data_IF_903292002782
#
_entry.id   IF_903292002782
#
_cell.length_a   1.000
_cell.length_b   1.000
_cell.length_c   1.000
_cell.angle_alpha   90.00
_cell.angle_beta   90.00
_cell.angle_gamma   90.00
#
_symmetry.space_group_name_H-M   'P 1'
#
loop_
_entity.id
_entity.type
_entity.pdbx_description
1 polymer ?
#
# COMPACT_ATOMS: atom_id res chain seq x y z
N UNK A 1 5.99 -48.68 5.25
CA UNK A 1 5.79 -48.22 6.79
C UNK A 1 6.69 -49.92 7.41
N UNK A 2 7.83 -49.17 8.60
CA UNK A 2 8.62 -50.55 9.11
C UNK A 2 7.37 -50.30 10.44
N UNK A 3 7.93 -51.78 11.35
CA UNK A 3 7.16 -52.10 13.08
C UNK A 3 6.87 -50.57 13.62
N UNK A 4 8.26 -49.95 14.21
CA UNK A 4 8.81 -48.94 14.53
C UNK A 4 7.81 -48.13 14.44
N UNK A 5 8.05 -47.50 12.46
CA UNK A 5 6.46 -46.39 12.13
C UNK A 5 5.49 -46.74 12.72
N UNK A 6 4.89 -47.65 12.68
CA UNK A 6 3.60 -48.38 12.99
C UNK A 6 3.29 -48.20 14.50
N UNK A 7 4.10 -48.05 15.34
CA UNK A 7 4.24 -47.75 16.74
C UNK A 7 4.03 -46.96 17.03
N UNK A 8 5.14 -45.75 16.45
CA UNK A 8 5.15 -44.84 16.85
C UNK A 8 3.66 -43.74 16.45
N UNK A 9 3.55 -44.06 15.16
CA UNK A 9 1.75 -43.62 14.70
C UNK A 9 1.15 -44.17 15.39
N UNK A 10 0.60 -45.06 16.49
CA UNK A 10 -0.35 -45.54 17.32
C UNK A 10 0.02 -44.95 18.47
N UNK A 11 0.92 -44.28 18.27
CA UNK A 11 0.87 -42.95 19.99
C UNK A 11 0.09 -41.61 19.48
N UNK A 12 -0.62 -41.49 17.86
CA UNK A 12 -1.68 -40.27 17.85
C UNK A 12 -2.70 -40.84 17.73
N UNK A 13 -3.78 -40.64 18.39
CA UNK A 13 -4.76 -40.60 19.02
C UNK A 13 -6.07 -40.12 18.37
N UNK A 14 -6.62 -40.05 17.16
CA UNK A 14 -7.51 -39.25 16.52
C UNK A 14 -8.21 -38.69 17.87
N UNK A 15 -8.88 -37.52 17.38
CA UNK A 15 -9.94 -36.78 18.06
C UNK A 15 -11.21 -36.41 17.24
N UNK A 16 -10.62 -35.56 16.28
CA UNK A 16 -11.72 -35.34 15.28
C UNK A 16 -11.54 -35.35 13.91
N UNK A 17 -12.03 -35.21 12.58
CA UNK A 17 -11.94 -34.67 11.18
C UNK A 17 -12.20 -33.23 11.21
N UNK A 18 -11.27 -32.54 10.97
CA UNK A 18 -11.29 -31.32 10.93
C UNK A 18 -11.85 -30.65 9.25
N UNK A 19 -12.15 -31.51 7.99
CA UNK A 19 -12.60 -31.06 6.52
C UNK A 19 -13.20 -32.41 6.11
N UNK A 20 -14.13 -32.49 5.78
CA UNK A 20 -15.56 -33.34 5.48
C UNK A 20 -14.75 -33.89 4.39
N UNK A 21 -13.84 -33.15 3.10
CA UNK A 21 -13.19 -34.00 1.87
C UNK A 21 -11.76 -34.36 2.41
N UNK A 22 -11.22 -34.33 3.08
CA UNK A 22 -9.90 -33.96 3.18
C UNK A 22 -9.43 -34.95 4.52
N UNK A 23 -8.73 -36.03 4.01
CA UNK A 23 -8.10 -36.92 5.39
C UNK A 23 -7.05 -35.89 6.59
N UNK A 24 -7.63 -35.39 6.53
CA UNK A 24 -7.39 -34.23 7.77
C UNK A 24 -7.61 -34.11 9.51
N UNK A 25 -7.01 -34.89 10.21
CA UNK A 25 -7.44 -34.93 11.58
C UNK A 25 -6.53 -34.28 12.47
N UNK A 26 -7.36 -33.89 13.60
CA UNK A 26 -6.75 -33.17 15.22
C UNK A 26 -6.54 -34.29 15.86
N UNK A 27 -4.89 -34.44 16.13
CA UNK A 27 -4.69 -35.95 16.72
C UNK A 27 -4.12 -35.37 18.37
N UNK A 28 -4.20 -36.41 19.19
CA UNK A 28 -3.42 -35.84 20.02
C UNK A 28 -2.34 -37.10 20.80
N UNK A 29 -1.68 -36.74 20.73
CA UNK A 29 -0.05 -37.32 21.47
C UNK A 29 -0.18 -38.47 22.92
N UNK A 30 -0.54 -39.28 23.09
CA UNK A 30 -0.95 -40.40 24.21
C UNK A 30 0.23 -39.80 25.06
N UNK A 31 1.36 -40.01 25.54
CA UNK A 31 2.09 -39.71 26.28
C UNK A 31 2.65 -38.19 27.08
N UNK A 32 2.48 -37.30 25.90
CA UNK A 32 2.76 -36.16 26.19
C UNK A 32 1.20 -35.59 26.28
N UNK A 33 0.14 -36.23 25.58
CA UNK A 33 -0.80 -34.99 25.30
C UNK A 33 -0.69 -33.58 24.47
N UNK A 34 0.12 -33.57 23.79
CA UNK A 34 0.15 -32.60 22.66
C UNK A 34 -0.90 -32.99 21.50
N UNK A 35 -1.47 -31.55 21.01
CA UNK A 35 -2.42 -31.51 20.57
C UNK A 35 -1.95 -31.72 19.14
N UNK A 36 -1.31 -32.17 17.95
CA UNK A 36 -1.11 -32.65 16.55
C UNK A 36 -2.29 -32.31 15.46
N UNK A 37 -1.93 -31.93 14.39
CA UNK A 37 -2.49 -32.20 13.43
C UNK A 37 -2.34 -33.65 12.15
N UNK A 38 -2.70 -34.71 11.83
CA UNK A 38 -2.66 -35.58 11.39
C UNK A 38 -3.22 -35.41 9.50
N UNK A 39 -2.46 -35.35 8.30
CA UNK A 39 -2.57 -35.30 7.32
C UNK A 39 -2.51 -36.68 6.76
N UNK A 40 -3.50 -37.26 5.50
CA UNK A 40 -2.59 -38.17 5.03
C UNK A 40 -2.98 -37.85 3.24
N UNK A 41 -1.96 -37.89 2.63
CA UNK A 41 -1.54 -37.32 1.48
C UNK A 41 -1.15 -38.15 0.00
N UNK A 42 -2.09 -38.52 -0.60
CA UNK A 42 -2.27 -39.68 -2.06
C UNK A 42 -0.61 -39.04 -2.63
N UNK A 43 -0.79 -37.70 -3.15
CA UNK A 43 0.16 -37.21 -4.27
C UNK A 43 1.49 -36.09 -2.97
N UNK A 44 2.24 -36.77 -2.83
CA UNK A 44 3.24 -35.74 -2.08
C UNK A 44 4.66 -36.01 -2.61
N UNK A 45 5.40 -34.99 -2.40
CA UNK A 45 6.92 -34.93 -2.49
C UNK A 45 7.39 -34.99 -1.07
N UNK A 46 8.21 -36.29 -0.80
CA UNK A 46 8.67 -36.61 0.52
C UNK A 46 9.94 -36.07 0.96
N UNK A 47 11.01 -35.53 -0.32
CA UNK A 47 11.97 -34.61 -0.11
C UNK A 47 11.77 -32.69 0.96
N UNK A 48 10.52 -32.65 0.06
CA UNK A 48 10.14 -31.67 0.65
C UNK A 48 9.63 -31.75 2.01
N UNK A 49 8.83 -32.24 2.66
CA UNK A 49 8.46 -33.12 4.25
C UNK A 49 10.04 -33.26 4.76
N UNK A 50 10.36 -33.83 4.25
CA UNK A 50 12.12 -33.73 5.30
C UNK A 50 12.49 -32.61 5.41
N UNK A 51 13.17 -31.74 3.86
CA UNK A 51 13.50 -30.77 4.58
C UNK A 51 12.70 -29.76 5.01
N UNK A 52 11.32 -29.47 4.95
CA UNK A 52 11.03 -28.99 6.05
C UNK A 52 10.47 -29.27 7.75
N UNK A 53 10.51 -30.52 7.90
CA UNK A 53 10.68 -31.29 8.91
C UNK A 53 12.68 -30.52 9.90
N UNK A 54 13.57 -31.09 8.85
CA UNK A 54 15.22 -30.50 9.12
C UNK A 54 15.04 -28.89 9.32
N UNK A 55 14.10 -28.45 8.70
CA UNK A 55 14.87 -26.32 7.89
C UNK A 55 14.38 -26.00 9.60
N UNK A 56 13.33 -26.29 9.87
CA UNK A 56 12.36 -25.71 11.22
C UNK A 56 12.14 -24.21 10.99
N UNK A 57 11.17 -24.24 9.98
CA UNK A 57 11.76 -23.06 9.08
C UNK A 57 10.67 -21.81 9.74
N UNK A 58 10.85 -21.11 10.69
CA UNK A 58 10.13 -20.30 11.41
C UNK A 58 8.15 -19.83 10.96
N UNK A 59 7.74 -19.86 11.03
CA UNK A 59 5.60 -19.82 11.40
C UNK A 59 5.47 -20.57 10.14
N UNK A 60 6.33 -22.22 10.17
CA UNK A 60 5.95 -22.97 8.99
C UNK A 60 5.59 -24.16 10.61
N UNK A 61 4.01 -24.60 10.79
CA UNK A 61 3.57 -25.70 11.51
C UNK A 61 5.08 -27.06 11.38
N UNK A 62 5.77 -26.78 12.55
CA UNK A 62 6.59 -27.76 13.07
C UNK A 62 6.19 -29.28 12.74
N UNK A 63 6.61 -30.27 11.24
CA UNK A 63 6.63 -31.61 11.37
C UNK A 63 7.25 -32.06 12.71
N UNK A 64 6.36 -33.23 12.92
CA UNK A 64 6.69 -33.53 14.10
C UNK A 64 7.34 -35.38 13.81
N UNK A 65 6.52 -35.44 12.93
CA UNK A 65 6.81 -37.20 12.16
C UNK A 65 5.92 -37.33 10.70
N UNK A 66 7.11 -38.25 10.30
CA UNK A 66 6.54 -38.30 9.06
C UNK A 66 6.33 -39.92 8.99
N UNK A 67 5.49 -40.68 8.34
CA UNK A 67 4.86 -42.38 7.93
C UNK A 67 4.91 -42.57 6.43
N UNK A 68 5.74 -42.96 5.97
CA UNK A 68 5.36 -43.44 4.52
C UNK A 68 5.01 -45.13 4.46
N UNK A 69 3.73 -44.83 4.13
CA UNK A 69 2.57 -46.12 3.80
C UNK A 69 2.62 -46.17 1.92
N UNK A 70 2.26 -47.15 1.73
CA UNK A 70 2.20 -48.01 0.03
C UNK A 70 2.11 -46.60 -0.80
N UNK A 71 0.88 -46.74 -0.77
CA UNK A 71 0.38 -45.46 -1.51
C UNK A 71 -0.10 -43.76 -0.96
N UNK A 72 0.59 -43.48 0.48
CA UNK A 72 0.46 -42.13 0.78
C UNK A 72 1.51 -42.13 1.84
N UNK A 73 1.40 -40.91 2.40
CA UNK A 73 2.49 -40.19 3.00
C UNK A 73 1.37 -39.80 4.52
N UNK A 74 2.03 -40.07 5.82
CA UNK A 74 1.06 -39.13 6.40
C UNK A 74 2.21 -38.37 7.62
N UNK A 75 1.53 -37.20 7.52
CA UNK A 75 2.03 -36.48 8.31
C UNK A 75 1.72 -35.69 9.32
N UNK A 76 2.64 -35.34 10.46
CA UNK A 76 1.97 -35.11 11.64
C UNK A 76 2.71 -33.83 11.91
N UNK A 77 1.79 -33.06 12.24
CA UNK A 77 2.29 -31.56 12.23
C UNK A 77 1.76 -30.35 13.57
N UNK A 78 2.70 -29.69 13.99
CA UNK A 78 1.89 -28.66 14.98
C UNK A 78 0.35 -28.24 14.75
N UNK A 79 -0.46 -28.20 15.28
CA UNK A 79 -1.67 -27.78 15.36
C UNK A 79 -1.44 -25.89 15.55
N UNK A 80 -1.66 -25.10 14.76
CA UNK A 80 -1.69 -24.23 14.57
C UNK A 80 -3.62 -23.47 15.30
N UNK A 81 -3.68 -23.02 16.84
CA UNK A 81 -4.45 -22.38 17.32
C UNK A 81 -4.52 -21.13 16.57
N UNK A 82 -5.54 -20.72 15.18
CA UNK A 82 -5.44 -19.47 14.87
C UNK A 82 -6.58 -19.82 13.68
N UNK A 83 -6.80 -18.56 12.44
CA UNK A 83 -7.76 -18.63 11.58
C UNK A 83 -7.36 -18.03 10.52
N UNK A 84 -7.65 -18.68 9.47
CA UNK A 84 -7.01 -18.73 7.62
C UNK A 84 -8.04 -16.83 7.50
N UNK A 85 -6.86 -16.67 6.39
CA UNK A 85 -7.49 -15.28 6.13
C UNK A 85 -8.53 -15.40 5.19
N UNK A 86 -8.79 -17.14 4.50
CA UNK A 86 -10.08 -17.16 4.18
C UNK A 86 -11.78 -17.22 4.96
N UNK A 87 -11.11 -17.83 6.08
CA UNK A 87 -12.52 -17.63 7.17
C UNK A 87 -12.36 -16.35 7.91
N UNK A 88 -11.69 -15.24 7.75
CA UNK A 88 -11.41 -13.73 7.90
C UNK A 88 -11.91 -13.08 7.02
N UNK A 89 -11.99 -13.26 5.90
CA UNK A 89 -12.44 -12.82 4.93
C UNK A 89 -14.43 -13.09 4.84
N UNK A 90 -14.39 -14.21 5.30
CA UNK A 90 -16.03 -14.69 4.92
C UNK A 90 -16.77 -14.30 6.31
N UNK A 91 -16.24 -14.22 7.54
CA UNK A 91 -16.90 -13.34 8.59
C UNK A 91 -16.68 -12.04 8.42
N UNK A 92 -15.80 -11.47 8.01
CA UNK A 92 -15.24 -9.72 8.27
C UNK A 92 -15.18 -8.53 7.18
N UNK A 93 -15.64 -9.67 5.81
CA UNK A 93 -15.08 -8.94 4.46
C UNK A 93 -13.71 -8.49 3.95
N UNK A 94 -13.11 -7.38 3.17
CA UNK A 94 -12.28 -7.42 2.81
C UNK A 94 -11.76 -6.44 3.42
N UNK A 95 -10.28 -6.61 3.91
CA UNK A 95 -8.97 -6.35 4.37
C UNK A 95 -8.96 -5.09 3.74
N UNK A 96 -7.95 -4.19 5.51
CA UNK A 96 -7.38 -2.87 5.16
C UNK A 96 -5.94 -3.16 4.92
N UNK A 97 -5.55 -1.98 3.46
CA UNK A 97 -4.27 -1.90 2.91
C UNK A 97 -2.77 -2.39 4.59
N UNK A 98 -3.36 -1.63 5.30
CA UNK A 98 -2.43 -1.84 6.16
C UNK A 98 -2.23 -3.28 6.74
N UNK A 99 -2.82 -3.94 6.88
CA UNK A 99 -3.19 -5.01 7.44
C UNK A 99 -2.59 -5.69 6.02
N UNK A 100 -3.45 -5.81 4.98
CA UNK A 100 -2.63 -6.92 3.97
C UNK A 100 -0.93 -6.88 3.74
N UNK A 101 -0.52 -5.25 4.04
CA UNK A 101 1.03 -5.36 3.64
C UNK A 101 1.75 -6.03 4.69
N UNK A 102 1.49 -5.60 6.00
CA UNK A 102 1.90 -6.68 7.10
C UNK A 102 1.94 -8.37 6.93
N UNK A 103 1.30 -8.74 6.97
CA UNK A 103 0.53 -10.61 6.58
C UNK A 103 1.20 -10.29 5.45
N UNK A 104 1.43 -9.70 4.00
CA UNK A 104 2.29 -10.17 3.09
C UNK A 104 3.81 -10.34 3.30
N UNK A 105 4.16 -9.26 3.89
CA UNK A 105 6.02 -8.99 4.76
C UNK A 105 6.14 -10.31 5.43
N UNK A 106 5.13 -10.42 6.01
CA UNK A 106 5.53 -12.04 6.93
C UNK A 106 5.68 -13.20 5.87
N UNK A 107 4.70 -13.28 5.57
CA UNK A 107 4.75 -14.08 4.44
C UNK A 107 5.86 -14.19 3.09
N UNK A 108 6.25 -13.21 3.13
CA UNK A 108 7.65 -13.33 2.01
C UNK A 108 8.68 -13.51 2.69
N UNK A 109 8.52 -12.89 4.31
CA UNK A 109 9.90 -13.77 5.19
C UNK A 109 10.14 -15.38 5.20
N UNK A 110 9.02 -15.83 5.31
CA UNK A 110 8.74 -17.28 5.02
C UNK A 110 8.93 -17.92 3.95
N UNK A 111 8.34 -17.36 2.58
CA UNK A 111 8.80 -17.51 0.96
C UNK A 111 10.60 -17.64 0.96
N UNK A 112 11.15 -16.48 1.83
CA UNK A 112 12.76 -16.58 1.62
C UNK A 112 13.37 -17.37 2.09
N UNK A 113 12.85 -18.33 3.01
CA UNK A 113 13.55 -19.44 3.98
C UNK A 113 13.37 -20.56 2.98
N UNK A 114 12.16 -20.20 2.21
CA UNK A 114 11.96 -21.84 1.53
C UNK A 114 12.61 -21.74 0.07
N UNK A 115 12.45 -20.06 0.00
CA UNK A 115 13.48 -20.36 -1.46
C UNK A 115 15.08 -20.33 -1.17
N UNK A 116 15.80 -19.83 -0.38
CA UNK A 116 16.62 -20.00 -0.13
C UNK A 116 17.78 -21.54 0.36
N UNK A 117 16.31 -22.19 -0.21
CA UNK A 117 16.80 -23.53 0.41
C UNK A 117 17.49 -24.44 -1.19
N UNK A 118 18.51 -25.09 -1.09
CA UNK A 118 19.23 -26.07 -2.58
C UNK A 118 18.59 -27.08 -2.56
N UNK A 119 17.61 -27.86 -3.43
CA UNK A 119 17.09 -26.97 -4.34
C UNK A 119 16.18 -25.99 -3.56
N UNK A 120 15.44 -24.84 -4.30
CA UNK A 120 14.59 -24.13 -4.01
C UNK A 120 13.58 -24.67 -4.01
N UNK A 121 12.49 -24.59 -2.46
CA UNK A 121 11.15 -25.51 -2.38
C UNK A 121 10.12 -24.06 -2.67
N UNK A 122 9.63 -24.39 -3.95
CA UNK A 122 8.62 -23.76 -4.00
C UNK A 122 7.07 -24.22 -3.60
N UNK A 123 6.47 -23.36 -2.92
CA UNK A 123 5.28 -23.49 -2.23
C UNK A 123 3.76 -24.16 -3.54
N UNK A 124 3.98 -23.15 -4.35
CA UNK A 124 2.83 -23.15 -5.20
C UNK A 124 0.98 -23.39 -4.93
N UNK A 125 0.74 -23.14 -3.94
CA UNK A 125 -0.14 -23.07 -3.61
C UNK A 125 -0.82 -22.01 -2.87
N UNK A 126 -0.27 -20.60 -2.73
CA UNK A 126 -0.54 -19.22 -1.61
C UNK A 126 -1.68 -18.65 -2.09
N UNK A 127 -2.54 -18.90 -0.68
CA UNK A 127 -3.82 -18.52 -0.91
C UNK A 127 -4.39 -18.02 0.17
N UNK A 128 -5.40 -17.26 0.17
CA UNK A 128 -6.03 -17.11 2.00
C UNK A 128 -6.31 -18.41 2.67
N UNK A 129 -6.74 -19.39 2.14
CA UNK A 129 -7.00 -20.70 3.32
C UNK A 129 -5.55 -21.26 3.71
N UNK A 130 -4.64 -20.99 2.97
CA UNK A 130 -3.51 -21.28 3.17
C UNK A 130 -2.08 -20.55 4.05
N UNK A 131 -3.26 -19.26 4.68
CA UNK A 131 -2.45 -18.17 5.34
C UNK A 131 -3.36 -18.14 6.58
N UNK A 132 -2.45 -18.47 7.51
CA UNK A 132 -3.38 -18.48 8.95
C UNK A 132 -2.65 -17.10 9.68
N UNK A 133 -3.77 -16.74 10.92
CA UNK A 133 -3.12 -15.67 11.71
C UNK A 133 -3.14 -16.45 12.96
N UNK A 134 -2.35 -16.61 13.65
CA UNK A 134 -2.74 -17.92 14.98
C UNK A 134 -3.25 -16.61 16.27
N UNK A 135 -3.66 -17.29 17.31
CA UNK A 135 -4.41 -16.54 18.07
C UNK A 135 -3.53 -15.32 18.54
N UNK A 136 -2.25 -15.68 18.51
CA UNK A 136 -1.22 -14.56 19.33
C UNK A 136 -0.69 -13.64 18.30
N UNK A 137 -1.49 -12.96 17.21
CA UNK A 137 -1.39 -12.29 15.99
C UNK A 137 -0.11 -12.56 14.79
N UNK A 138 0.26 -14.21 14.90
CA UNK A 138 1.60 -14.21 14.51
C UNK A 138 1.27 -14.86 13.11
N UNK A 139 1.43 -14.51 11.89
CA UNK A 139 0.99 -15.05 10.72
C UNK A 139 2.40 -15.95 10.07
N UNK A 140 1.26 -17.20 9.72
CA UNK A 140 1.80 -18.81 9.89
C UNK A 140 1.63 -19.11 8.23
N UNK A 141 2.14 -19.91 7.64
CA UNK A 141 2.26 -20.01 6.21
C UNK A 141 1.88 -22.05 6.52
N UNK A 142 0.64 -22.41 5.93
CA UNK A 142 0.49 -23.94 6.12
C UNK A 142 0.08 -24.68 4.34
N UNK A 143 -0.08 -26.03 4.62
CA UNK A 143 -0.55 -26.35 3.22
C UNK A 143 0.63 -26.50 2.66
N UNK A 144 1.83 -27.65 2.24
CA UNK A 144 2.74 -27.81 1.57
C UNK A 144 2.46 -28.72 0.54
N UNK A 145 1.16 -29.54 0.77
CA UNK A 145 0.81 -30.86 -0.47
C UNK A 145 1.09 -30.45 -1.68
N UNK A 146 1.33 -28.89 -2.04
CA UNK A 146 1.43 -28.23 -3.79
C UNK A 146 3.21 -28.39 -3.87
N UNK A 147 4.08 -28.31 -2.48
CA UNK A 147 4.89 -27.91 -2.38
C UNK A 147 6.22 -28.90 -3.20
N UNK A 148 7.27 -28.16 -3.91
CA UNK A 148 8.50 -28.85 -4.54
C UNK A 148 9.57 -28.62 -5.04
N UNK A 149 10.86 -28.94 -4.88
CA UNK A 149 12.09 -28.71 -5.19
C UNK A 149 12.06 -27.99 -6.85
N UNK A 150 12.55 -26.98 -6.89
CA UNK A 150 13.14 -26.75 -8.47
C UNK A 150 14.16 -27.33 -9.06
N UNK A 151 14.38 -27.65 -9.67
CA UNK A 151 15.50 -28.37 -10.57
C UNK A 151 15.21 -27.81 -11.79
N UNK A 152 16.81 -27.03 -12.01
CA UNK A 152 16.83 -26.12 -13.50
C UNK A 152 17.01 -27.61 -14.63
N UNK A 153 16.29 -27.06 -15.40
CA UNK A 153 16.16 -28.16 -16.75
C UNK A 153 15.28 -29.08 -16.88
N UNK A 154 14.28 -28.89 -15.86
CA UNK A 154 13.15 -29.88 -16.42
C UNK A 154 11.98 -29.11 -17.30
N UNK A 155 11.83 -29.34 -18.43
CA UNK A 155 10.78 -28.78 -19.24
C UNK A 155 9.48 -28.06 -18.86
N UNK A 156 8.46 -29.26 -17.96
CA UNK A 156 7.34 -28.87 -17.88
C UNK A 156 7.15 -29.68 -16.51
N UNK A 157 6.01 -28.99 -15.76
CA UNK A 157 5.37 -29.47 -14.81
C UNK A 157 4.53 -30.41 -15.35
N UNK A 158 4.53 -31.98 -14.70
CA UNK A 158 3.67 -33.28 -15.00
C UNK A 158 2.67 -33.33 -14.30
N UNK A 159 2.33 -32.07 -13.92
CA UNK A 159 0.88 -32.44 -13.34
C UNK A 159 -0.06 -30.93 -13.17
N UNK A 160 -1.05 -30.38 -13.57
CA UNK A 160 -1.36 -29.30 -13.47
C UNK A 160 -2.07 -29.51 -11.95
N UNK A 161 -1.64 -28.23 -11.14
CA UNK A 161 -1.55 -28.20 -9.67
C UNK A 161 -2.00 -26.63 -9.66
N UNK A 162 -2.61 -26.18 -8.35
CA UNK A 162 -3.07 -24.92 -7.75
C UNK A 162 -4.70 -24.70 -7.81
N UNK A 163 -5.04 -24.00 -7.15
CA UNK A 163 -6.28 -23.49 -7.17
C UNK A 163 -6.80 -22.47 -7.95
N UNK A 164 -7.49 -22.88 -9.10
CA UNK A 164 -7.84 -22.38 -10.45
C UNK A 164 -7.08 -20.89 -10.28
N UNK A 165 -8.08 -20.11 -9.35
CA UNK A 165 -7.83 -18.21 -9.79
C UNK A 165 -7.12 -17.82 -9.20
N UNK A 166 -5.89 -18.54 -8.31
CA UNK A 166 -4.55 -18.26 -7.79
C UNK A 166 -3.21 -18.81 -8.27
N UNK A 167 -3.38 -20.03 -9.13
CA UNK A 167 -2.66 -20.71 -9.30
C UNK A 167 -2.10 -19.75 -10.85
N UNK A 168 -0.32 -19.48 -10.69
CA UNK A 168 0.26 -18.89 -12.02
C UNK A 168 0.20 -19.43 -13.57
N UNK A 169 0.14 -18.81 -14.52
CA UNK A 169 0.11 -19.17 -15.95
C UNK A 169 0.96 -20.33 -16.37
N UNK A 170 2.28 -20.42 -15.50
CA UNK A 170 2.85 -21.72 -15.85
C UNK A 170 2.48 -22.97 -15.16
N UNK A 171 2.07 -23.12 -14.06
CA UNK A 171 0.85 -24.03 -13.62
C UNK A 171 -0.12 -24.59 -14.28
N UNK A 172 -0.68 -24.31 -15.21
CA UNK A 172 -1.29 -24.41 -16.29
C UNK A 172 -0.67 -25.33 -17.31
N UNK A 173 0.71 -26.14 -16.75
CA UNK A 173 1.34 -26.80 -17.83
C UNK A 173 2.16 -25.84 -19.32
N UNK A 174 2.09 -24.36 -19.23
CA UNK A 174 3.18 -23.67 -20.14
C UNK A 174 4.61 -23.65 -19.51
N UNK A 175 4.90 -24.27 -18.62
CA UNK A 175 6.43 -23.48 -17.67
C UNK A 175 6.92 -24.68 -16.82
N UNK A 176 7.61 -24.30 -15.92
CA UNK A 176 8.19 -24.74 -14.91
C UNK A 176 7.89 -23.75 -13.72
N UNK A 177 7.31 -24.50 -12.70
CA UNK A 177 7.15 -23.60 -11.64
C UNK A 177 8.20 -23.27 -10.62
N UNK A 178 8.50 -22.26 -10.67
CA UNK A 178 9.90 -21.23 -10.02
C UNK A 178 9.30 -19.80 -8.70
N UNK A 179 10.77 -19.63 -8.18
CA UNK A 179 10.28 -18.79 -7.11
C UNK A 179 9.07 -17.69 -7.47
N UNK A 180 9.25 -17.45 -8.92
CA UNK A 180 8.38 -16.28 -9.23
C UNK A 180 6.95 -16.80 -9.23
N UNK A 181 6.24 -18.08 -9.45
CA UNK A 181 5.41 -18.77 -8.88
C UNK A 181 4.10 -18.26 -7.91
N UNK A 182 5.32 -18.03 -7.12
CA UNK A 182 5.30 -17.75 -5.40
C UNK A 182 4.51 -16.33 -5.65
N UNK A 183 5.67 -15.62 -5.64
CA UNK A 183 5.28 -14.22 -6.17
C UNK A 183 3.53 -14.01 -7.07
N UNK A 184 3.58 -14.94 -8.02
CA UNK A 184 2.39 -14.34 -8.82
C UNK A 184 1.07 -14.55 -7.88
N UNK A 185 1.10 -15.87 -7.54
CA UNK A 185 0.23 -16.01 -6.17
C UNK A 185 -0.20 -15.09 -4.87
N UNK A 186 0.90 -14.73 -4.74
CA UNK A 186 0.90 -13.68 -3.50
C UNK A 186 0.38 -12.43 -4.09
N UNK A 187 0.64 -12.12 -5.44
CA UNK A 187 -0.19 -11.48 -6.17
C UNK A 187 -1.37 -10.81 -6.24
N UNK A 188 -1.96 -12.32 -6.78
CA UNK A 188 -3.55 -12.44 -6.72
C UNK A 188 -4.11 -12.46 -5.38
N UNK A 189 -3.78 -13.13 -4.46
CA UNK A 189 -3.68 -13.28 -3.25
C UNK A 189 -3.98 -11.28 -2.17
N UNK A 190 -2.97 -10.98 -2.22
CA UNK A 190 -3.42 -9.44 -1.93
C UNK A 190 -4.61 -8.67 -2.38
N UNK A 191 -5.06 -9.04 -3.83
CA UNK A 191 -6.36 -8.74 -4.48
C UNK A 191 -7.18 -8.70 -4.20
N UNK A 192 -7.43 -10.15 -4.24
CA UNK A 192 -8.61 -10.70 -3.10
C UNK A 192 -9.09 -10.40 -2.30
N UNK A 193 -7.92 -10.19 -1.29
CA UNK A 193 -8.07 -9.76 0.19
C UNK A 193 -8.75 -8.22 0.11
N UNK A 194 -8.21 -7.05 -0.62
CA UNK A 194 -8.53 -6.19 -0.95
C UNK A 194 -9.56 -5.61 -1.98
N UNK A 195 -9.84 -6.33 -2.34
CA UNK A 195 -11.27 -6.23 -3.08
C UNK A 195 -12.82 -7.42 -3.19
N UNK A 196 -12.25 -8.85 -2.54
CA UNK A 196 -12.86 -9.57 -2.80
C UNK A 196 -13.15 -10.09 -3.95
N UNK A 197 -12.11 -9.73 -5.06
CA UNK A 197 -12.64 -10.15 -6.35
C UNK A 197 -10.77 -10.64 -6.83
N UNK A 198 -10.93 -11.25 -8.39
CA UNK A 198 -9.48 -10.94 -8.96
C UNK A 198 -9.01 -10.42 -9.86
N UNK A 199 -7.69 -9.77 -10.02
CA UNK A 199 -7.45 -8.80 -10.57
C UNK A 199 -7.62 -8.73 -11.94
N UNK A 200 -8.31 -10.42 -12.54
CA UNK A 200 -8.89 -9.85 -14.17
C UNK A 200 -10.04 -9.30 -14.30
N UNK A 201 -11.13 -9.38 -13.01
CA UNK A 201 -12.46 -8.44 -13.06
C UNK A 201 -12.39 -7.47 -12.08
N UNK A 202 -11.32 -7.09 -11.47
CA UNK A 202 -11.24 -6.06 -10.36
C UNK A 202 -10.03 -6.25 -10.09
N UNK A 203 -9.15 -5.02 -10.30
CA UNK A 203 -7.27 -4.90 -9.78
C UNK A 203 -7.49 -3.87 -8.82
N UNK A 204 -6.87 -4.06 -7.37
CA UNK A 204 -7.86 -3.21 -6.61
C UNK A 204 -6.56 -1.74 -6.77
N UNK A 205 -7.33 -0.28 -6.63
CA UNK A 205 -6.67 0.92 -7.08
C UNK A 205 -6.15 1.47 -5.46
N UNK A 206 -5.84 0.98 -4.62
CA UNK A 206 -4.84 2.11 -3.69
C UNK A 206 -3.88 1.25 -3.71
N UNK A 207 -2.34 2.07 -3.03
CA UNK A 207 -1.19 2.38 -2.75
C UNK A 207 -0.41 0.91 -3.44
N UNK A 208 -1.14 -0.19 -3.07
CA UNK A 208 -0.38 -1.70 -3.45
C UNK A 208 -0.58 -2.06 -5.02
N UNK A 209 -1.03 -1.53 -5.64
CA UNK A 209 -2.05 -1.45 -6.86
C UNK A 209 -0.81 -1.75 -7.94
N UNK A 210 0.81 -0.81 -7.71
CA UNK A 210 1.70 -0.96 -8.62
C UNK A 210 2.69 -2.42 -8.35
N UNK A 211 2.28 -2.30 -6.93
CA UNK A 211 3.14 -4.03 -6.34
C UNK A 211 1.98 -5.09 -6.92
N UNK A 212 1.09 -4.95 -7.11
CA UNK A 212 0.03 -6.27 -7.42
C UNK A 212 0.25 -6.18 -8.94
N UNK A 213 0.30 -5.27 -9.86
CA UNK A 213 0.59 -5.18 -11.35
C UNK A 213 1.83 -6.34 -11.62
N UNK A 214 2.58 -5.69 -10.90
CA UNK A 214 3.88 -6.47 -10.82
C UNK A 214 3.72 -7.98 -10.54
N UNK A 215 3.43 -8.06 -9.82
CA UNK A 215 3.42 -9.22 -9.30
C UNK A 215 2.45 -10.67 -10.39
N UNK A 216 1.25 -9.71 -10.32
CA UNK A 216 0.29 -10.84 -11.50
C UNK A 216 0.62 -10.70 -12.88
N UNK A 217 1.98 -10.25 -13.57
CA UNK A 217 2.62 -10.43 -15.14
C UNK A 217 2.40 -11.62 -15.50
N UNK A 218 1.87 -12.40 -16.64
CA UNK A 218 1.89 -13.41 -17.46
C UNK A 218 3.13 -13.82 -17.30
N UNK A 219 4.12 -13.30 -17.69
CA UNK A 219 6.00 -13.49 -18.07
C UNK A 219 5.97 -13.37 -16.81
N UNK A 220 6.84 -14.74 -16.32
CA UNK A 220 7.37 -14.84 -14.69
C UNK A 220 8.49 -13.62 -14.82
N UNK A 221 9.54 -13.38 -15.86
CA UNK A 221 10.39 -12.41 -15.96
C UNK A 221 10.02 -10.99 -15.52
N UNK A 222 9.16 -10.70 -16.04
CA UNK A 222 8.38 -9.45 -15.82
C UNK A 222 8.03 -9.10 -14.13
N UNK A 223 7.77 -10.26 -13.63
CA UNK A 223 7.42 -10.24 -12.27
C UNK A 223 8.65 -9.75 -11.30
N UNK A 224 8.97 -9.70 -10.03
CA UNK A 224 9.77 -9.42 -8.99
C UNK A 224 10.84 -10.44 -9.51
N UNK A 225 12.14 -10.55 -8.95
CA UNK A 225 13.21 -11.61 -9.28
C UNK A 225 12.91 -12.60 -7.31
N UNK A 226 12.93 -11.98 -6.98
CA UNK A 226 12.86 -12.72 -5.58
C UNK A 226 11.92 -11.93 -5.15
N UNK A 227 11.07 -12.76 -3.59
CA UNK A 227 10.39 -12.44 -2.86
C UNK A 227 11.00 -11.33 -1.51
N UNK A 228 12.30 -11.36 -1.36
CA UNK A 228 13.13 -10.51 -0.90
C UNK A 228 12.99 -8.84 -1.57
N UNK A 229 12.75 -8.75 -3.14
CA UNK A 229 12.68 -7.41 -3.67
C UNK A 229 10.83 -6.94 -3.67
N UNK A 230 10.14 -7.61 -3.54
CA UNK A 230 8.88 -7.74 -3.37
C UNK A 230 8.34 -7.56 -2.67
N UNK A 231 8.84 -7.84 -0.96
CA UNK A 231 8.64 -7.18 0.27
C UNK A 231 9.16 -5.58 0.44
N UNK A 232 10.02 -5.27 0.22
CA UNK A 232 11.01 -3.83 -0.32
C UNK A 232 9.97 -2.66 -0.91
N UNK A 233 9.43 -3.70 -2.08
CA UNK A 233 8.55 -2.63 -2.84
C UNK A 233 7.08 -2.32 -1.73
N UNK A 234 6.63 -3.40 -0.92
CA UNK A 234 5.19 -3.52 -0.24
C UNK A 234 6.02 -2.37 0.81
N UNK A 235 6.74 -2.52 1.59
CA UNK A 235 7.11 -1.76 2.80
C UNK A 235 7.72 -0.06 1.91
N UNK A 236 8.22 -0.25 1.10
CA UNK A 236 8.60 1.42 0.85
C UNK A 236 7.02 1.86 0.17
N UNK A 237 6.53 1.14 0.06
CA UNK A 237 4.48 1.74 -0.61
C UNK A 237 3.93 1.65 0.90
N UNK A 238 4.18 1.44 1.71
CA UNK A 238 3.29 1.41 2.75
C UNK A 238 4.34 2.46 4.02
N UNK A 239 5.02 2.88 3.77
CA UNK A 239 5.73 3.26 4.37
C UNK A 239 5.73 5.23 4.59
N UNK A 240 5.37 5.38 2.82
CA UNK A 240 4.83 6.65 1.92
C UNK A 240 3.95 7.34 2.91
N UNK A 241 2.79 6.37 3.70
CA UNK A 241 2.00 7.41 4.30
C UNK A 241 2.25 7.62 5.78
N UNK A 242 3.15 7.32 6.50
CA UNK A 242 3.66 7.60 7.61
C UNK A 242 4.71 8.97 7.63
N UNK A 243 5.00 8.98 6.97
CA UNK A 243 5.81 10.42 6.46
C UNK A 243 5.16 11.75 5.86
N UNK A 244 3.86 11.29 5.38
CA UNK A 244 2.70 12.09 5.07
C UNK A 244 1.53 12.36 6.42
N UNK A 245 1.58 11.43 7.12
CA UNK A 245 0.50 11.50 8.12
C UNK A 245 1.23 12.58 9.22
N UNK A 246 3.12 12.27 9.14
CA UNK A 246 3.20 12.75 9.84
C UNK A 246 3.63 14.10 10.01
N UNK A 247 3.67 14.51 8.10
CA UNK A 247 3.86 15.91 7.86
C UNK A 247 2.62 16.54 7.73
N UNK A 248 1.82 16.04 7.83
CA UNK A 248 -0.35 15.98 8.24
C UNK A 248 -0.53 16.30 9.29
N UNK A 249 -0.28 15.74 10.21
CA UNK A 249 0.05 16.16 11.56
C UNK A 249 0.47 17.07 12.26
N UNK A 250 1.47 17.85 12.04
CA UNK A 250 2.36 18.78 12.41
C UNK A 250 1.98 19.86 11.63
N UNK A 251 1.12 19.86 10.77
CA UNK A 251 0.49 20.98 10.56
C UNK A 251 -1.15 20.78 9.73
N UNK A 252 -2.52 21.12 11.21
CA UNK A 252 -3.32 20.43 10.32
C UNK A 252 -4.85 21.05 10.10
N UNK A 253 -4.12 22.42 10.18
CA UNK A 253 -4.70 23.56 9.19
C UNK A 253 -4.27 24.72 8.13
N UNK A 254 -4.41 23.91 6.78
CA UNK A 254 -3.85 24.33 6.21
C UNK A 254 -4.85 24.93 4.86
N UNK A 255 -5.91 25.06 5.16
CA UNK A 255 -7.16 25.90 4.12
C UNK A 255 -7.14 27.08 4.05
N UNK A 256 -6.33 27.77 5.22
CA UNK A 256 -6.03 29.41 5.64
C UNK A 256 -4.97 29.36 5.59
N UNK A 257 -3.75 28.53 4.99
CA UNK A 257 -2.40 28.80 4.95
C UNK A 257 -1.82 29.69 3.77
N UNK A 258 -1.03 30.96 3.77
CA UNK A 258 -0.60 31.39 2.62
C UNK A 258 -0.34 30.91 1.69
N UNK A 259 -0.70 31.31 0.56
CA UNK A 259 -0.06 30.58 -0.72
C UNK A 259 1.32 30.18 -1.04
N UNK A 260 1.45 28.88 -1.36
CA UNK A 260 2.92 28.34 -1.04
C UNK A 260 3.09 27.35 -0.11
N UNK A 261 1.88 27.93 1.26
CA UNK A 261 2.35 26.87 2.30
C UNK A 261 1.92 25.55 2.57
N UNK A 262 0.85 25.49 1.60
CA UNK A 262 -0.31 24.45 1.74
C UNK A 262 -0.31 23.03 1.78
N UNK A 263 0.61 23.18 1.43
CA UNK A 263 1.16 21.31 1.14
C UNK A 263 2.90 21.10 1.62
N UNK A 264 3.34 21.52 2.99
CA UNK A 264 4.36 21.53 3.63
C UNK A 264 4.99 21.08 3.10
N UNK A 265 5.37 21.18 1.59
CA UNK A 265 6.92 20.71 0.90
C UNK A 265 7.83 21.96 1.18
N UNK A 266 8.90 21.71 1.76
CA UNK A 266 9.85 22.73 2.25
C UNK A 266 10.44 23.84 0.82
N UNK A 267 10.73 22.94 -0.40
CA UNK A 267 10.88 23.86 -1.80
C UNK A 267 9.47 24.59 -1.89
N UNK A 268 8.68 24.72 -2.26
CA UNK A 268 7.16 25.83 -2.17
C UNK A 268 7.10 26.48 -0.74
N UNK A 269 7.84 26.13 0.21
CA UNK A 269 7.67 27.33 1.31
C UNK A 269 8.68 28.20 1.22
N UNK A 270 9.98 27.97 0.94
CA UNK A 270 11.31 28.50 0.74
C UNK A 270 11.06 29.37 -0.61
N UNK A 271 10.33 28.85 -1.53
CA UNK A 271 9.73 29.82 -2.80
C UNK A 271 8.89 31.08 -2.57
N UNK A 272 8.26 30.29 -1.73
CA UNK A 272 6.92 31.35 -1.54
C UNK A 272 7.47 32.52 -0.27
N UNK A 273 8.25 32.26 0.40
CA UNK A 273 9.35 33.11 1.60
C UNK A 273 9.82 33.83 0.35
N UNK A 274 10.31 33.96 -0.58
CA UNK A 274 11.40 34.89 -0.86
C UNK A 274 10.14 35.35 -2.31
N UNK A 275 8.96 34.86 -2.32
CA UNK A 275 8.16 35.85 -3.30
C UNK A 275 7.09 36.62 -2.34
N UNK A 276 7.01 36.59 -1.34
CA UNK A 276 6.68 37.54 -0.13
C UNK A 276 7.31 38.48 -0.19
N UNK A 277 8.78 37.83 0.35
CA UNK A 277 10.11 38.99 0.21
C UNK A 277 10.34 39.98 -0.85
N UNK A 278 9.89 39.32 -1.71
CA UNK A 278 9.64 40.55 -3.34
C UNK A 278 8.31 41.36 -3.04
N UNK A 279 7.65 40.40 -2.83
CA UNK A 279 6.54 41.78 -2.70
C UNK A 279 6.31 42.77 -1.64
N UNK A 280 6.80 42.31 -0.39
CA UNK A 280 7.49 43.09 0.65
C UNK A 280 8.38 44.85 0.05
N UNK A 281 9.14 43.92 -0.94
CA UNK A 281 10.60 45.01 -1.08
C UNK A 281 9.16 45.90 -2.35
N UNK A 282 8.79 45.04 -3.48
CA UNK A 282 8.01 46.40 -4.17
C UNK A 282 7.06 47.21 -3.39
N UNK A 283 6.41 46.61 -2.66
CA UNK A 283 5.52 47.53 -1.96
C UNK A 283 6.23 48.94 -1.60
N UNK A 284 7.43 48.57 -0.96
CA UNK A 284 8.27 49.42 0.10
C UNK A 284 9.06 50.72 -0.86
N UNK A 285 9.80 50.13 -1.85
CA UNK A 285 10.17 51.00 -2.78
C UNK A 285 9.41 51.32 -3.92
N UNK A 286 7.97 51.49 -4.10
CA UNK A 286 7.07 51.70 -4.40
C UNK A 286 6.50 53.64 -4.42
N UNK A 287 7.73 54.62 -5.25
CA UNK A 287 7.85 55.82 -4.95
C UNK A 287 6.41 56.74 -5.68
N UNK A 288 5.60 57.43 -4.67
CA UNK A 288 4.71 57.93 -5.07
C UNK A 288 5.20 59.57 -4.56
N UNK A 289 4.71 59.95 -5.81
CA UNK A 289 4.37 61.82 -5.72
C UNK A 289 3.14 62.44 -5.33
N UNK A 290 3.14 63.31 -4.27
CA UNK A 290 2.11 64.04 -4.29
C UNK A 290 1.93 65.22 -4.17
N UNK A 291 0.88 65.92 -5.28
CA UNK A 291 1.53 67.51 -5.73
C UNK A 291 2.86 67.81 -6.38
N UNK A 292 3.45 67.00 -6.76
CA UNK A 292 4.67 67.00 -7.11
C UNK A 292 5.74 67.30 -6.56
N UNK A 293 5.68 66.73 -5.15
CA UNK A 293 6.59 66.13 -4.28
C UNK A 293 6.41 65.12 -3.60
N UNK A 294 7.56 63.77 -3.27
CA UNK A 294 7.24 62.73 -2.95
C UNK A 294 6.51 62.38 -1.55
N UNK A 295 5.95 61.87 -1.68
CA UNK A 295 4.36 61.13 -0.58
C UNK A 295 5.10 60.78 0.59
N UNK A 296 4.48 61.90 1.90
CA UNK A 296 5.27 61.97 3.02
C UNK A 296 3.70 61.46 3.81
N UNK A 297 4.19 60.89 5.25
CA UNK A 297 2.92 61.03 6.39
C UNK A 297 1.84 59.83 5.49
N UNK A 298 0.66 59.84 6.35
CA UNK A 298 -0.34 59.35 6.00
C UNK A 298 -0.48 58.99 4.48
N UNK A 299 -0.65 59.61 3.29
CA UNK A 299 -0.55 59.82 1.70
C UNK A 299 0.62 58.70 1.66
N UNK A 300 1.40 58.47 2.01
CA UNK A 300 2.59 57.64 1.77
C UNK A 300 2.33 56.13 2.38
N UNK A 301 1.61 56.11 3.85
CA UNK A 301 1.19 54.86 4.54
C UNK A 301 0.02 54.28 3.42
N UNK A 302 -0.87 55.35 3.33
CA UNK A 302 -2.54 54.49 2.25
C UNK A 302 -2.01 54.02 1.27
N UNK A 303 -0.86 54.87 0.58
CA UNK A 303 -0.34 54.54 -0.93
C UNK A 303 0.39 52.79 -0.88
N UNK A 304 1.29 53.18 0.20
CA UNK A 304 1.87 51.60 0.33
C UNK A 304 0.37 50.23 1.08
N UNK A 305 -0.42 50.56 1.75
CA UNK A 305 -1.61 49.67 2.02
C UNK A 305 -2.25 49.49 0.73
N UNK A 306 -2.15 50.59 -0.38
CA UNK A 306 -3.52 49.98 -1.46
C UNK A 306 -2.19 48.96 -2.49
N UNK A 307 -1.69 49.37 -2.62
CA UNK A 307 -0.01 48.26 -3.30
C UNK A 307 0.14 47.19 -2.52
N UNK A 308 -0.16 46.92 -1.33
CA UNK A 308 -0.10 45.99 -0.50
C UNK A 308 -1.47 45.04 -0.87
N UNK A 309 -2.85 45.48 -0.61
CA UNK A 309 -3.82 44.91 -0.91
C UNK A 309 -4.39 44.24 -2.67
N UNK A 310 -3.85 45.26 -3.43
CA UNK A 310 -3.62 45.22 -4.54
C UNK A 310 -2.68 43.30 -4.91
N UNK A 311 -1.61 43.81 -4.64
CA UNK A 311 -0.52 42.56 -4.72
C UNK A 311 -0.88 40.88 -4.13
N UNK A 312 -1.01 41.15 -2.80
CA UNK A 312 -1.68 40.27 -2.23
C UNK A 312 -3.04 39.73 -3.15
N UNK A 313 -4.22 40.69 -2.93
CA UNK A 313 -5.43 39.90 -3.54
C UNK A 313 -4.26 39.01 -5.06
N UNK A 314 -4.07 39.60 -5.81
CA UNK A 314 -3.85 38.74 -7.27
C UNK A 314 -2.92 37.56 -6.66
N UNK A 315 -2.03 37.38 -5.47
CA UNK A 315 -1.90 36.67 -4.97
C UNK A 315 -2.57 35.53 -3.91
N UNK A 316 -3.27 35.84 -4.16
CA UNK A 316 -4.65 35.04 -3.28
C UNK A 316 -5.62 34.43 -4.24
N UNK A 317 -5.99 35.14 -5.13
CA UNK A 317 -6.59 34.61 -5.85
C UNK A 317 -6.17 34.15 -7.16
N UNK A 318 -4.77 33.92 -7.55
CA UNK A 318 -4.17 32.99 -8.28
C UNK A 318 -3.73 31.43 -7.42
N UNK A 319 -3.44 31.69 -6.20
CA UNK A 319 -3.58 31.33 -5.18
C UNK A 319 -4.57 29.77 -4.68
N UNK A 320 -5.88 30.29 -5.15
CA UNK A 320 -7.65 30.38 -4.95
C UNK A 320 -7.31 30.05 -2.90
N UNK A 321 -6.75 31.17 -2.42
CA UNK A 321 -6.87 31.24 -1.06
C UNK A 321 -8.43 31.26 -0.43
N UNK A 322 -8.53 30.88 0.51
CA UNK A 322 -9.74 30.23 0.63
C UNK A 322 -10.60 29.90 0.22
N UNK A 323 -10.69 29.65 -1.19
CA UNK A 323 -11.62 28.65 -2.35
C UNK A 323 -12.09 30.48 -2.82
N UNK A 324 -11.30 31.18 -2.56
CA UNK A 324 -12.22 32.40 -3.00
C UNK A 324 -12.40 32.84 -4.96
N UNK A 325 -12.22 31.97 -5.78
CA UNK A 325 -12.35 31.42 -6.77
C UNK A 325 -13.67 31.01 -7.39
N UNK A 326 -14.24 30.48 -6.22
CA UNK A 326 -15.62 29.76 -6.37
C UNK A 326 -16.39 30.62 -6.00
N UNK A 327 -16.63 32.38 -5.43
CA UNK A 327 -17.73 33.24 -5.43
C UNK A 327 -17.81 33.72 -6.72
N UNK A 328 -16.93 33.75 -7.71
CA UNK A 328 -16.87 33.97 -8.78
C UNK A 328 -17.59 33.40 -9.90
N UNK A 329 -18.63 34.25 -10.80
CA UNK A 329 -19.43 33.64 -12.03
C UNK A 329 -18.13 32.93 -13.22
N UNK A 330 -18.44 31.62 -13.51
CA UNK A 330 -18.24 30.90 -14.77
C UNK A 330 -16.74 30.34 -14.55
N UNK A 331 -16.19 30.24 -12.93
CA UNK A 331 -14.87 29.77 -12.75
C UNK A 331 -15.13 28.12 -12.66
N UNK A 332 -16.07 27.44 -13.45
CA UNK A 332 -16.32 26.27 -13.23
C UNK A 332 -16.54 25.82 -14.85
N UNK A 333 -15.57 24.83 -15.32
CA UNK A 333 -15.38 24.26 -17.02
C UNK A 333 -13.93 23.98 -17.28
N UNK A 334 -14.07 24.80 -18.62
CA UNK A 334 -12.81 24.30 -19.70
C UNK A 334 -11.56 24.93 -18.61
N UNK A 335 -10.51 24.20 -18.35
CA UNK A 335 -9.68 25.08 -18.10
C UNK A 335 -8.44 26.08 -18.97
N UNK A 336 -9.35 26.53 -20.39
CA UNK A 336 -8.31 27.36 -20.85
C UNK A 336 -9.31 29.04 -20.52
N UNK A 337 -10.73 28.64 -20.51
CA UNK A 337 -11.76 29.52 -19.89
C UNK A 337 -11.61 30.05 -18.34
N UNK A 338 -10.96 28.95 -17.73
CA UNK A 338 -10.40 29.35 -16.17
C UNK A 338 -9.43 30.21 -16.17
N UNK A 339 -8.62 30.34 -17.22
CA UNK A 339 -7.15 30.96 -17.04
C UNK A 339 -7.16 32.59 -17.42
N UNK A 340 -8.17 32.44 -18.78
CA UNK A 340 -8.62 33.32 -19.18
C UNK A 340 -9.73 34.23 -17.94
N UNK A 341 -10.37 33.94 -17.69
CA UNK A 341 -11.41 34.71 -16.77
C UNK A 341 -10.32 34.41 -15.75
N UNK A 342 -9.39 34.36 -14.92
CA UNK A 342 -8.89 33.86 -14.01
C UNK A 342 -7.74 35.56 -13.84
N UNK A 343 -7.59 36.05 -15.08
CA UNK A 343 -6.60 37.22 -15.99
C UNK A 343 -7.55 38.23 -16.02
N UNK A 344 -9.13 38.18 -16.14
CA UNK A 344 -9.48 39.26 -16.49
C UNK A 344 -10.19 39.66 -15.11
N UNK A 345 -9.81 38.49 -14.08
CA UNK A 345 -10.91 38.80 -12.34
C UNK A 345 -10.13 39.45 -11.32
N UNK A 346 -8.73 39.35 -12.11
CA UNK A 346 -7.33 39.48 -11.25
C UNK A 346 -7.30 41.39 -11.81
N UNK A 347 -7.55 41.44 -12.77
CA UNK A 347 -7.81 42.68 -13.70
C UNK A 347 -8.33 43.66 -12.99
N UNK A 348 -9.76 43.31 -12.85
CA UNK A 348 -10.50 43.69 -12.35
C UNK A 348 -10.59 44.51 -10.85
N UNK A 349 -10.29 43.24 -9.99
CA UNK A 349 -9.70 43.43 -9.01
C UNK A 349 -8.77 44.81 -8.47
N UNK A 350 -7.30 44.45 -9.12
CA UNK A 350 -6.76 45.64 -9.19
C UNK A 350 -7.26 47.01 -9.84
N UNK A 351 -8.24 47.15 -10.49
CA UNK A 351 -8.33 48.21 -11.27
C UNK A 351 -9.84 48.83 -9.89
N UNK A 352 -10.36 47.92 -9.24
CA UNK A 352 -11.14 48.50 -8.17
C UNK A 352 -10.55 48.83 -7.00
N UNK A 353 -9.30 47.75 -6.95
CA UNK A 353 -8.57 48.57 -5.81
C UNK A 353 -7.92 50.12 -5.57
N UNK A 354 -7.22 50.15 -7.03
CA UNK A 354 -6.81 51.55 -7.59
C UNK A 354 -7.72 52.54 -7.49
N UNK A 355 -9.00 52.08 -8.17
CA UNK A 355 -9.76 53.24 -8.02
C UNK A 355 -10.15 53.53 -6.73
N UNK A 356 -10.64 52.79 -5.56
CA UNK A 356 -11.12 53.01 -4.34
C UNK A 356 -10.08 53.99 -3.92
N UNK A 357 -8.85 53.51 -3.86
CA UNK A 357 -7.60 54.57 -3.15
C UNK A 357 -7.63 55.97 -3.91
N UNK A 358 -8.09 55.91 -4.86
CA UNK A 358 -7.76 57.52 -6.19
C UNK A 358 -9.17 57.86 -5.15
N UNK A 359 -10.30 57.43 -4.85
CA UNK A 359 -11.33 58.01 -4.56
C UNK A 359 -11.07 59.00 -2.67
N UNK A 360 -10.33 58.04 -1.68
CA UNK A 360 -9.89 58.16 -0.93
C UNK A 360 -8.86 59.36 -0.73
N UNK A 361 -7.99 59.61 -1.54
CA UNK A 361 -7.47 60.23 -1.51
C UNK A 361 -7.74 61.72 -2.33
N UNK A 362 -8.50 61.69 -3.06
CA UNK A 362 -9.48 63.05 -3.15
C UNK A 362 -10.59 63.29 -2.47
N UNK A 363 -11.02 62.55 -2.28
CA UNK A 363 -12.30 63.03 -0.57
C UNK A 363 -11.21 63.49 0.43
N UNK A 364 -10.02 62.89 0.57
CA UNK A 364 -9.00 63.33 1.74
C UNK A 364 -8.81 64.82 1.34
N UNK A 365 -8.28 65.04 0.23
CA UNK A 365 -8.29 66.31 -0.43
C UNK A 365 -9.06 67.09 -0.18
N UNK A 366 -10.29 66.57 -0.38
CA UNK A 366 -11.40 67.68 -0.50
C UNK A 366 -11.99 68.19 1.30
N UNK A 367 -11.35 66.74 1.95
CA UNK A 367 -11.78 67.19 3.08
C UNK A 367 -10.50 68.52 3.88
N UNK A 368 -9.55 68.30 3.18
CA UNK A 368 -8.25 69.02 4.29
C UNK A 368 -8.07 70.39 3.67
N UNK A 369 -8.75 70.94 2.25
CA UNK A 369 -8.78 72.03 1.65
C UNK A 369 -9.84 72.56 2.45
N UNK A 370 -11.16 72.30 3.03
CA UNK A 370 -11.74 73.21 3.43
C UNK A 370 -12.01 73.50 5.25
N UNK A 371 -10.22 73.42 5.53
CA UNK A 371 -9.97 73.68 6.56
C UNK A 371 -8.86 75.11 6.39
#
# INVERSE_FOLDING_TARGET
MTLEEKYELSCYQELTKLHANKEIYLVQHVDTGEICVKKVIDTYNKPVYQALMELKIPNVPRIQALFEAEDHLIVIEEYIHGESLEKRMKDCGVMQEEEVGHIMMAVCDILQKLHEHQPPIVHRDIKPSNIMISQDGVVKLVDFNAAKEYADGKNEDTRLIGTQDFAAPEQYGFGQSSPQTDIYALGVTMNYLLTGDYPKNQLWNGRLKPVIRKCVQISSGERYTGVLQLKTAIETVMRTKSRNILVRSLYPYQKYAPVGFRSGALWKMLLAVIGYLFLLAAVVTSNVEYQGQPATGIVLWMNWFAYAAALLGVVFFIGNYGGIRYAFPFMKGNKVLHWFLAIIYCLLYVFVVVFIMALILTTFEYAFKGL
#
